data_IF_232338359883
#
_entry.id   IF_232338359883
#
_cell.length_a   1.000
_cell.length_b   1.000
_cell.length_c   1.000
_cell.angle_alpha   90.00
_cell.angle_beta   90.00
_cell.angle_gamma   90.00
#
_symmetry.space_group_name_H-M   'P 1'
#
loop_
_entity.id
_entity.type
_entity.pdbx_description
1 polymer ?
#
# COMPACT_ATOMS: atom_id res chain seq x y z
N UNK A 1 30.68 -39.05 5.80
CA UNK A 1 30.24 -38.15 4.51
C UNK A 1 28.93 -37.97 5.57
N UNK A 2 29.11 -36.51 6.37
CA UNK A 2 28.16 -36.15 7.04
C UNK A 2 27.32 -35.00 5.77
N UNK A 3 25.98 -35.79 5.25
CA UNK A 3 25.24 -34.79 4.29
C UNK A 3 24.84 -33.27 4.95
N UNK A 4 25.35 -32.64 4.80
CA UNK A 4 25.27 -31.15 4.39
C UNK A 4 23.83 -31.01 4.33
N UNK A 5 22.74 -30.97 4.85
CA UNK A 5 21.33 -30.45 4.46
C UNK A 5 21.40 -29.36 3.52
N UNK A 6 21.48 -29.07 2.22
CA UNK A 6 21.51 -27.91 1.52
C UNK A 6 20.07 -27.49 1.71
N UNK A 7 19.84 -26.64 2.69
CA UNK A 7 18.48 -25.78 2.39
C UNK A 7 18.16 -24.79 1.55
N UNK A 8 17.64 -25.41 0.23
CA UNK A 8 17.28 -24.23 -0.69
C UNK A 8 16.45 -23.58 -0.30
N UNK A 9 16.67 -21.87 -0.49
CA UNK A 9 15.34 -21.26 -0.43
C UNK A 9 14.45 -21.21 -1.37
N UNK A 10 13.27 -20.87 -0.80
CA UNK A 10 12.03 -20.99 -1.58
C UNK A 10 12.33 -19.85 -2.50
N UNK A 11 11.28 -19.62 -3.78
CA UNK A 11 11.18 -19.12 -4.24
C UNK A 11 10.28 -17.91 -3.55
N UNK A 12 10.53 -16.56 -3.54
CA UNK A 12 9.60 -15.43 -3.21
C UNK A 12 8.92 -15.11 -4.32
N UNK A 13 7.32 -14.74 -4.25
CA UNK A 13 6.73 -14.21 -4.61
C UNK A 13 5.78 -12.68 -4.55
N UNK A 14 6.58 -11.98 -3.62
CA UNK A 14 6.26 -10.99 -3.50
C UNK A 14 5.11 -10.50 -2.38
N UNK A 15 5.01 -9.47 -2.01
CA UNK A 15 3.88 -9.35 -0.67
C UNK A 15 2.26 -10.16 -0.89
N UNK A 16 2.41 -10.93 0.20
CA UNK A 16 1.09 -11.51 0.13
C UNK A 16 -0.30 -10.26 0.49
N UNK A 17 0.15 -9.75 2.06
CA UNK A 17 -0.70 -8.98 2.64
C UNK A 17 0.68 -7.63 3.06
N UNK A 18 -0.19 -6.35 3.49
CA UNK A 18 0.23 -5.28 4.47
C UNK A 18 -1.03 -5.43 5.40
N UNK A 19 -1.45 -5.59 6.86
CA UNK A 19 -2.15 -5.12 7.89
C UNK A 19 -1.92 -3.98 8.16
N UNK A 20 -2.75 -2.80 7.99
CA UNK A 20 -2.39 -2.08 9.22
C UNK A 20 -3.54 -1.99 10.18
N UNK A 21 -2.90 -1.59 11.81
CA UNK A 21 -3.92 -1.37 13.11
C UNK A 21 -4.12 0.23 12.69
N UNK A 22 -6.10 0.00 13.06
CA UNK A 22 -7.10 1.38 12.71
C UNK A 22 -7.75 1.04 13.76
N UNK A 23 -8.22 2.32 14.42
CA UNK A 23 -9.02 2.57 15.53
C UNK A 23 -10.52 1.57 15.36
N UNK A 24 -10.91 2.03 13.73
CA UNK A 24 -12.30 1.65 13.58
C UNK A 24 -12.34 1.07 12.35
N UNK A 25 -12.51 -0.26 11.94
CA UNK A 25 -12.53 -0.66 11.02
C UNK A 25 -13.55 0.04 9.89
N UNK A 26 -15.31 0.10 10.53
CA UNK A 26 -15.72 0.05 9.21
C UNK A 26 -15.38 2.22 8.67
N UNK A 27 -15.15 3.02 9.56
CA UNK A 27 -14.41 4.37 9.10
C UNK A 27 -12.61 3.91 8.09
N UNK A 28 -12.03 2.92 8.65
CA UNK A 28 -11.13 3.06 7.64
C UNK A 28 -11.40 2.27 6.20
N UNK A 29 -12.01 1.39 6.57
CA UNK A 29 -12.91 0.73 5.13
C UNK A 29 -13.23 1.61 3.86
N UNK A 30 -14.27 2.57 4.69
CA UNK A 30 -14.65 4.10 3.81
C UNK A 30 -14.05 4.76 3.31
N UNK A 31 -12.70 5.07 4.06
CA UNK A 31 -11.60 5.86 3.53
C UNK A 31 -11.07 4.99 2.69
N UNK A 32 -10.40 3.44 3.30
CA UNK A 32 -9.76 2.87 1.62
C UNK A 32 -10.20 2.40 0.66
N UNK A 33 -12.15 2.62 0.49
CA UNK A 33 -12.91 2.32 -0.66
C UNK A 33 -12.53 3.51 -1.30
N UNK A 34 -12.97 4.27 -0.83
CA UNK A 34 -13.65 5.86 -1.37
C UNK A 34 -12.38 7.10 -1.56
N UNK A 35 -11.77 6.70 -0.89
CA UNK A 35 -10.65 8.08 -1.10
C UNK A 35 -9.60 7.20 -2.14
N UNK A 36 -9.13 6.09 -1.51
CA UNK A 36 -7.85 5.27 -2.19
C UNK A 36 -8.56 4.85 -3.25
N UNK A 37 -9.60 4.32 -2.87
CA UNK A 37 -10.08 3.12 -4.36
C UNK A 37 -10.15 2.08 -4.31
N UNK A 38 -9.97 1.61 -3.66
CA UNK A 38 -9.33 0.12 -3.46
C UNK A 38 -10.97 -1.09 -3.08
N UNK A 39 -11.17 -1.85 -4.30
CA UNK A 39 -12.35 -2.69 -3.71
C UNK A 39 -12.29 -3.60 -2.60
N UNK A 40 -13.12 -3.77 -1.91
CA UNK A 40 -13.29 -4.52 -0.49
C UNK A 40 -13.48 -6.23 -1.09
N UNK A 41 -12.92 -7.00 -0.46
CA UNK A 41 -13.10 -8.54 -0.45
C UNK A 41 -14.11 -8.75 0.31
N UNK A 42 -13.88 -8.40 1.58
CA UNK A 42 -14.84 -8.87 2.97
C UNK A 42 -14.19 -7.32 4.24
N UNK A 43 -15.14 -7.13 4.71
CA UNK A 43 -15.41 -6.61 6.09
C UNK A 43 -16.16 -7.14 7.11
N UNK A 44 -15.79 -7.33 8.11
CA UNK A 44 -16.42 -7.63 9.57
C UNK A 44 -15.93 -6.65 10.83
N UNK A 45 -16.81 -6.48 12.00
CA UNK A 45 -16.57 -5.18 12.62
C UNK A 45 -15.15 -4.97 12.99
N UNK A 46 -14.26 -6.03 13.38
CA UNK A 46 -12.84 -5.71 13.41
C UNK A 46 -11.83 -6.32 12.50
N UNK A 47 -11.91 -6.76 11.32
CA UNK A 47 -11.34 -6.96 10.30
C UNK A 47 -11.86 -6.80 9.12
N UNK A 48 -11.23 -6.13 8.04
CA UNK A 48 -11.12 -6.07 6.74
C UNK A 48 -10.29 -6.64 5.67
N UNK A 49 -10.73 -7.07 4.36
CA UNK A 49 -9.76 -6.97 3.33
C UNK A 49 -10.01 -6.30 2.30
N UNK A 50 -8.90 -5.56 1.91
CA UNK A 50 -8.78 -4.96 0.36
C UNK A 50 -8.18 -5.42 -0.75
N UNK A 51 -8.34 -5.58 -1.95
CA UNK A 51 -6.88 -5.38 -2.65
C UNK A 51 -6.83 -4.03 -3.09
N UNK A 52 -5.61 -4.15 -3.61
CA UNK A 52 -4.94 -3.06 -3.90
C UNK A 52 -4.83 -3.04 -5.29
N UNK A 53 -5.42 -3.78 -5.92
CA UNK A 53 -5.01 -3.94 -7.42
C UNK A 53 -6.42 -4.65 -8.03
N UNK A 54 -6.17 -5.35 -8.91
CA UNK A 54 -7.31 -6.52 -9.83
C UNK A 54 -8.04 -7.43 -8.36
N UNK A 55 -9.28 -7.41 -8.44
CA UNK A 55 -10.00 -8.04 -7.39
C UNK A 55 -9.28 -10.10 -7.79
N UNK A 56 -8.95 -10.76 -6.75
CA UNK A 56 -8.19 -11.83 -6.75
C UNK A 56 -6.57 -11.78 -6.84
N UNK A 57 -5.94 -10.46 -6.90
CA UNK A 57 -4.35 -10.10 -6.70
C UNK A 57 -3.67 -10.12 -5.72
N UNK A 58 -3.51 -10.25 -5.44
CA UNK A 58 -2.08 -10.24 -4.36
C UNK A 58 -1.25 -8.84 -4.57
N UNK A 59 -0.73 -8.07 -3.56
CA UNK A 59 -0.89 -8.19 -2.09
C UNK A 59 -2.23 -7.69 -2.02
N UNK A 60 -2.78 -8.17 -0.67
CA UNK A 60 -3.77 -7.00 -0.12
C UNK A 60 -3.90 -6.60 1.10
N UNK A 61 -4.76 -5.61 0.90
CA UNK A 61 -4.63 -4.82 2.56
C UNK A 61 -5.33 -4.91 3.43
N UNK A 62 -5.17 -5.39 4.91
CA UNK A 62 -6.03 -6.07 5.93
C UNK A 62 -5.76 -4.52 6.90
N UNK A 63 -7.29 -4.28 6.99
CA UNK A 63 -7.29 -3.25 8.60
C UNK A 63 -7.79 -4.10 9.84
N UNK A 64 -7.47 -4.13 10.81
CA UNK A 64 -7.43 -4.70 12.20
C UNK A 64 -7.84 -3.37 13.59
N UNK A 65 -8.63 -3.67 14.01
CA UNK A 65 -8.72 -2.96 15.34
C UNK A 65 -7.72 -3.81 16.50
N UNK A 66 -7.63 -5.10 16.18
CA UNK A 66 -7.20 -6.40 17.33
C UNK A 66 -5.52 -5.50 17.58
N UNK A 67 -4.79 -5.63 18.10
CA UNK A 67 -3.59 -5.79 18.84
C UNK A 67 -3.12 -7.08 17.49
N UNK A 68 -2.01 -6.20 16.78
CA UNK A 68 -1.33 -7.19 16.07
C UNK A 68 -0.19 -8.04 16.94
N UNK A 69 -0.42 -9.52 16.78
CA UNK A 69 0.22 -10.34 17.44
C UNK A 69 1.78 -10.69 17.58
N UNK A 70 2.14 -10.03 16.59
CA UNK A 70 4.15 -9.79 16.65
C UNK A 70 4.43 -8.49 16.54
N UNK A 71 5.77 -7.99 17.16
CA UNK A 71 6.60 -7.04 17.15
C UNK A 71 6.06 -5.71 18.03
N UNK A 72 6.57 -5.91 19.03
CA UNK A 72 6.34 -4.86 19.80
C UNK A 72 7.61 -3.80 20.10
N UNK A 73 8.65 -3.82 19.27
CA UNK A 73 9.89 -3.40 19.19
C UNK A 73 9.83 -2.65 18.01
N UNK A 74 9.71 -1.44 18.52
CA UNK A 74 10.24 -0.10 17.96
C UNK A 74 11.47 0.34 17.09
N UNK A 75 11.45 0.17 16.03
CA UNK A 75 12.78 0.02 14.84
C UNK A 75 12.63 1.30 14.12
N UNK A 76 13.05 2.37 13.87
CA UNK A 76 12.83 3.23 12.56
C UNK A 76 12.11 4.08 12.70
N UNK A 77 11.39 5.26 11.39
CA UNK A 77 10.40 5.63 11.24
C UNK A 77 9.48 5.58 10.93
N UNK A 78 8.49 6.90 10.43
CA UNK A 78 7.57 6.52 10.65
C UNK A 78 7.44 5.58 8.96
N UNK A 79 6.61 4.53 8.77
CA UNK A 79 6.45 3.81 7.47
C UNK A 79 5.44 3.89 6.48
N UNK A 80 5.72 3.95 5.73
CA UNK A 80 4.68 4.47 4.63
C UNK A 80 4.18 3.14 3.69
N UNK A 81 3.40 3.10 2.86
CA UNK A 81 3.14 1.85 2.03
C UNK A 81 2.93 3.03 0.28
N UNK A 82 2.61 2.23 -0.63
CA UNK A 82 2.68 2.85 -1.92
C UNK A 82 1.80 1.96 -3.05
N UNK A 83 0.96 2.48 -3.27
CA UNK A 83 -0.54 1.96 -4.39
C UNK A 83 0.02 2.95 -5.91
N UNK A 84 0.65 1.57 -7.01
CA UNK A 84 1.09 2.38 -8.26
C UNK A 84 -0.05 3.00 -9.00
N UNK A 85 -0.15 4.19 -9.87
CA UNK A 85 -0.76 4.69 -10.72
C UNK A 85 -0.26 4.92 -11.57
N UNK A 86 -1.41 5.45 -12.92
CA UNK A 86 -0.03 6.24 -14.39
C UNK A 86 0.38 7.73 -14.18
N UNK A 87 1.32 7.72 -14.00
CA UNK A 87 2.06 9.06 -13.64
C UNK A 87 1.34 10.20 -14.12
N UNK A 88 0.73 10.13 -14.83
CA UNK A 88 -0.42 11.23 -15.65
C UNK A 88 -1.35 11.45 -15.13
N UNK A 89 -2.22 10.23 -13.97
CA UNK A 89 -3.17 10.73 -13.06
C UNK A 89 -2.72 11.38 -11.93
N UNK A 90 -1.63 11.75 -11.65
CA UNK A 90 -1.31 12.22 -9.94
C UNK A 90 -2.01 13.82 -10.09
N UNK A 91 -1.72 14.35 -11.26
CA UNK A 91 -2.04 16.09 -10.85
C UNK A 91 -3.97 15.97 -10.74
N UNK A 92 -4.73 14.87 -11.21
CA UNK A 92 -5.97 14.77 -11.39
C UNK A 92 -6.46 14.07 -9.85
N UNK A 93 -5.77 13.20 -9.76
CA UNK A 93 -5.55 12.38 -8.44
C UNK A 93 -5.00 13.49 -7.05
N UNK A 94 -4.30 14.23 -7.18
CA UNK A 94 -4.36 15.60 -5.85
C UNK A 94 -5.25 16.18 -5.85
N UNK A 95 -5.99 16.43 -6.89
CA UNK A 95 -6.67 17.90 -6.81
C UNK A 95 -8.33 16.83 -6.57
N UNK A 96 -8.54 15.80 -6.57
CA UNK A 96 -9.75 15.06 -6.20
C UNK A 96 -9.40 14.70 -4.87
N UNK A 97 -8.43 14.39 -4.24
CA UNK A 97 -8.02 14.25 -3.11
C UNK A 97 -8.06 15.40 -2.00
N UNK A 98 -7.77 16.52 -2.16
CA UNK A 98 -7.23 17.86 -2.06
C UNK A 98 -8.83 18.52 -1.75
N UNK A 99 -10.42 18.41 -3.13
CA UNK A 99 -11.12 18.32 -2.98
C UNK A 99 -12.15 18.01 -1.86
N UNK A 100 -11.35 16.63 -1.17
CA UNK A 100 -11.98 15.70 -0.35
C UNK A 100 -11.97 16.51 1.60
N UNK A 101 -11.20 17.16 0.97
CA UNK A 101 -10.78 17.85 2.22
C UNK A 101 -9.00 17.00 3.00
N UNK A 102 -8.75 16.42 2.29
CA UNK A 102 -7.88 15.97 2.36
C UNK A 102 -6.18 16.53 2.20
N UNK A 103 -5.44 16.27 3.43
CA UNK A 103 -3.77 17.44 2.85
C UNK A 103 -3.16 16.55 2.29
N UNK A 104 -2.24 16.78 1.13
CA UNK A 104 -2.03 15.67 0.36
C UNK A 104 -0.41 16.90 0.00
N UNK A 105 0.95 15.77 -0.03
CA UNK A 105 2.15 16.64 -0.44
C UNK A 105 2.51 16.11 -1.51
N UNK A 106 3.49 16.52 -1.94
CA UNK A 106 3.88 16.70 -3.34
C UNK A 106 3.43 17.22 -4.52
N UNK A 107 3.57 17.02 -5.58
CA UNK A 107 4.53 15.35 -5.99
C UNK A 107 5.97 16.08 -5.75
N UNK A 108 6.33 14.64 -5.36
CA UNK A 108 7.89 14.86 -5.48
C UNK A 108 8.20 13.64 -6.44
N UNK A 109 9.64 14.18 -7.43
CA UNK A 109 9.77 13.90 -8.62
C UNK A 109 11.01 12.95 -8.15
N UNK A 110 11.21 11.75 -8.79
CA UNK A 110 12.11 10.43 -8.64
C UNK A 110 12.78 10.08 -9.67
N UNK A 111 13.46 10.90 -10.55
CA UNK A 111 14.03 11.25 -11.69
C UNK A 111 14.45 9.45 -11.79
N UNK A 112 15.12 8.90 -11.06
CA UNK A 112 15.97 7.70 -11.45
C UNK A 112 14.96 6.91 -11.67
N UNK A 113 13.65 7.00 -11.23
CA UNK A 113 12.59 6.03 -11.20
C UNK A 113 11.71 6.12 -12.28
N UNK A 114 12.10 7.25 -13.00
CA UNK A 114 10.71 8.17 -13.77
C UNK A 114 9.74 7.90 -13.08
N UNK A 115 9.27 7.91 -12.05
CA UNK A 115 7.82 8.91 -11.26
C UNK A 115 7.54 9.85 -10.40
N UNK A 116 6.67 10.51 -10.17
CA UNK A 116 5.95 11.07 -9.17
C UNK A 116 5.21 10.92 -7.98
N UNK A 117 5.32 11.15 -7.03
CA UNK A 117 4.71 10.79 -5.63
C UNK A 117 3.55 11.89 -5.44
N UNK A 118 3.05 11.41 -4.74
CA UNK A 118 1.84 11.77 -3.41
C UNK A 118 1.68 11.79 -2.54
N UNK A 119 2.00 12.42 -1.44
CA UNK A 119 1.61 11.53 -0.08
C UNK A 119 0.18 12.36 0.64
N UNK A 120 -0.16 11.08 1.50
CA UNK A 120 -1.34 11.96 2.52
C UNK A 120 -1.30 10.85 3.57
N UNK A 121 -2.27 11.06 4.42
CA UNK A 121 -2.59 10.70 5.92
C UNK A 121 -4.33 9.52 5.67
N UNK A 122 -4.17 8.31 6.46
CA UNK A 122 -5.45 8.15 6.60
C UNK A 122 -5.87 8.39 7.77
N UNK A 123 -7.14 8.08 8.55
CA UNK A 123 -7.92 8.53 9.63
C UNK A 123 -6.90 8.07 11.15
N UNK A 124 -6.18 7.45 11.15
CA UNK A 124 -5.44 6.78 11.97
C UNK A 124 -3.94 7.42 11.52
N UNK A 125 -3.75 8.14 10.92
CA UNK A 125 -2.06 8.76 10.58
C UNK A 125 -1.12 7.39 9.72
N UNK A 126 -1.69 6.60 9.33
CA UNK A 126 -0.71 5.63 8.30
C UNK A 126 -0.59 6.66 7.03
N UNK A 127 0.60 6.88 6.65
CA UNK A 127 1.19 7.33 5.55
C UNK A 127 0.76 6.50 4.35
N UNK A 128 0.13 7.11 3.76
CA UNK A 128 -0.03 6.72 1.85
C UNK A 128 0.47 7.43 1.18
N UNK A 129 0.87 6.79 0.06
CA UNK A 129 1.54 7.31 -1.01
C UNK A 129 0.44 6.49 -2.09
N UNK A 130 0.31 7.48 -3.07
CA UNK A 130 0.26 7.26 -4.76
C UNK A 130 1.72 7.82 -5.77
N UNK A 131 2.08 6.87 -6.04
CA UNK A 131 3.16 6.36 -6.83
C UNK A 131 3.01 5.93 -8.25
N UNK A 132 3.16 7.32 -8.88
CA UNK A 132 2.89 7.52 -10.61
C UNK A 132 4.10 6.53 -11.18
N UNK A 133 3.80 6.21 -12.21
CA UNK A 133 4.95 5.59 -13.05
C UNK A 133 5.09 5.55 -14.51
N UNK A 134 5.64 6.37 -15.48
CA UNK A 134 5.09 6.24 -16.54
C UNK A 134 4.78 5.16 -17.42
N UNK A 135 5.32 4.00 -17.06
CA UNK A 135 4.61 2.67 -17.92
C UNK A 135 4.36 1.52 -16.56
N UNK A 136 3.17 1.87 -16.22
CA UNK A 136 2.93 0.43 -15.39
C UNK A 136 2.43 -0.93 -16.10
N UNK A 137 3.65 -1.36 -17.08
CA UNK A 137 3.78 -2.69 -17.43
C UNK A 137 4.41 -3.42 -16.23
N UNK A 138 4.13 -4.33 -15.46
CA UNK A 138 4.38 -5.28 -14.80
C UNK A 138 5.79 -5.59 -15.23
N UNK A 139 6.09 -5.67 -16.90
CA UNK A 139 7.67 -6.36 -16.95
C UNK A 139 8.65 -5.23 -16.65
N UNK A 140 8.09 -4.03 -17.04
CA UNK A 140 9.01 -2.53 -16.90
C UNK A 140 9.60 -2.53 -15.61
N UNK A 141 8.94 -2.60 -15.04
CA UNK A 141 9.45 -2.66 -13.18
C UNK A 141 10.98 -3.58 -12.70
N UNK A 142 10.92 -4.70 -13.80
CA UNK A 142 11.79 -5.73 -13.36
C UNK A 142 13.32 -5.78 -13.86
N UNK A 143 13.25 -4.42 -14.43
CA UNK A 143 14.88 -4.46 -14.51
C UNK A 143 14.97 -3.39 -14.07
N UNK A 144 14.67 -2.83 -13.67
CA UNK A 144 15.20 -1.21 -12.71
C UNK A 144 15.95 -2.26 -11.04
N UNK A 145 17.34 -2.80 -10.61
CA UNK A 145 17.68 -3.00 -9.73
C UNK A 145 18.82 -1.66 -9.14
#
# INVERSE_FOLDING_TARGET
MTGESIHTMARRHGLSELILRVADVPRAVAFYRDVVGLAVEGAWPEWAWLWTGSPGSLPRLGLTSKPLSYGAAHCGGPTHFAIAVAREALVSEKARLEALGIEVEGPVTFESWQADSIYFSDPDDNRVELCGFEHLNTGALRGRT
#
